data_IF_447259132232
#
_entry.id   IF_447259132232
#
_cell.length_a   1.000
_cell.length_b   1.000
_cell.length_c   1.000
_cell.angle_alpha   90.00
_cell.angle_beta   90.00
_cell.angle_gamma   90.00
#
_symmetry.space_group_name_H-M   'P 1'
#
loop_
_entity.id
_entity.type
_entity.pdbx_description
1 polymer ?
#
# COMPACT_ATOMS: atom_id res chain seq x y z
N UNK A 1 14.97 0.10 -15.11
CA UNK A 1 15.06 0.36 -13.58
C UNK A 1 14.13 0.32 -12.77
N UNK A 2 14.94 0.01 -11.52
CA UNK A 2 13.41 -0.81 -10.53
C UNK A 2 12.58 0.71 -9.59
N UNK A 3 11.79 0.44 -9.58
CA UNK A 3 10.46 1.74 -9.04
C UNK A 3 10.00 1.15 -7.92
N UNK A 4 10.39 2.50 -7.14
CA UNK A 4 9.92 1.80 -5.36
C UNK A 4 8.92 2.92 -5.02
N UNK A 5 7.62 2.47 -4.84
CA UNK A 5 6.87 3.10 -4.33
C UNK A 5 6.61 2.74 -2.65
N UNK A 6 6.16 3.91 -1.96
CA UNK A 6 6.41 3.59 -0.65
C UNK A 6 5.53 4.62 0.22
N UNK A 7 3.95 3.80 1.01
CA UNK A 7 3.00 4.75 1.63
C UNK A 7 2.76 4.33 2.91
N UNK A 8 2.80 5.38 3.97
CA UNK A 8 2.16 5.40 5.14
C UNK A 8 1.25 5.93 5.44
N UNK A 9 0.40 5.42 6.27
CA UNK A 9 -1.06 5.56 6.46
C UNK A 9 -1.10 5.64 8.23
N UNK A 10 -1.99 7.32 9.00
CA UNK A 10 -2.30 6.82 9.88
C UNK A 10 -3.70 6.85 9.50
N UNK A 11 -4.29 5.94 11.07
CA UNK A 11 -6.18 5.56 10.64
C UNK A 11 -7.00 6.74 11.32
N UNK A 12 -7.70 7.26 11.32
CA UNK A 12 -8.51 7.89 12.05
C UNK A 12 -9.51 7.30 13.32
N UNK A 13 -9.39 5.96 13.22
CA UNK A 13 -9.88 5.43 14.60
C UNK A 13 -9.09 4.25 14.36
N UNK A 14 -9.02 3.87 15.42
CA UNK A 14 -8.17 2.58 15.87
C UNK A 14 -8.86 1.00 15.59
N UNK A 15 -10.16 0.66 15.19
CA UNK A 15 -10.97 -0.16 14.75
C UNK A 15 -10.83 0.01 13.12
N UNK A 16 -9.60 -0.89 12.63
CA UNK A 16 -9.37 -0.83 10.94
C UNK A 16 -9.27 -2.59 10.88
N UNK A 17 -9.69 -3.49 9.61
CA UNK A 17 -9.42 -4.57 9.91
C UNK A 17 -8.25 -4.13 8.78
N UNK A 18 -6.85 -4.09 9.49
CA UNK A 18 -5.93 -3.98 8.84
C UNK A 18 -4.81 -5.49 7.98
N UNK A 19 -5.86 -6.77 8.40
CA UNK A 19 -5.43 -8.15 8.05
C UNK A 19 -6.53 -7.94 6.59
N UNK A 20 -7.37 -7.89 6.72
CA UNK A 20 -8.17 -7.68 5.41
C UNK A 20 -7.94 -6.60 4.48
N UNK A 21 -7.03 -5.48 4.40
CA UNK A 21 -6.52 -4.83 3.99
C UNK A 21 -5.04 -5.45 3.18
N UNK A 22 -4.69 -6.11 4.34
CA UNK A 22 -3.21 -6.65 3.59
C UNK A 22 -3.23 -7.80 3.13
N UNK A 23 -4.78 -8.50 3.28
CA UNK A 23 -4.61 -9.52 1.86
C UNK A 23 -5.46 -9.54 0.86
N UNK A 24 -5.91 -8.09 1.04
CA UNK A 24 -6.55 -7.44 -0.05
C UNK A 24 -5.52 -7.28 -1.29
N UNK A 25 -4.94 -6.55 -0.71
CA UNK A 25 -3.56 -6.22 -1.39
C UNK A 25 -2.54 -7.23 -1.69
N UNK A 26 -2.38 -8.11 -0.82
CA UNK A 26 -1.59 -9.32 -1.50
C UNK A 26 -1.97 -10.16 -2.42
N UNK A 27 -3.24 -10.35 -2.52
CA UNK A 27 -4.28 -11.07 -3.58
C UNK A 27 -3.84 -10.41 -5.07
N UNK A 28 -3.97 -9.22 -5.16
CA UNK A 28 -3.81 -8.53 -6.23
C UNK A 28 -2.78 -7.96 -6.56
N UNK A 29 -1.65 -8.05 -5.72
CA UNK A 29 -0.16 -7.73 -6.29
C UNK A 29 0.56 -9.48 -6.69
N UNK A 30 -0.23 -10.31 -6.26
CA UNK A 30 -0.35 -11.73 -6.48
C UNK A 30 0.24 -12.17 -7.57
N UNK A 31 -1.38 -11.44 -8.77
CA UNK A 31 -1.40 -11.71 -9.74
C UNK A 31 -1.30 -10.31 -10.81
N UNK A 32 -0.18 -9.54 -10.34
CA UNK A 32 0.22 -8.56 -11.83
C UNK A 32 1.70 -8.79 -11.76
N UNK A 33 1.82 -8.78 -13.26
CA UNK A 33 2.62 -9.12 -13.95
C UNK A 33 3.88 -7.51 -13.58
N UNK A 34 4.95 -7.16 -13.37
CA UNK A 34 5.80 -6.45 -13.50
C UNK A 34 6.24 -6.02 -11.36
N UNK A 35 5.39 -6.81 -10.94
CA UNK A 35 5.56 -6.59 -9.39
C UNK A 35 6.64 -7.03 -8.81
N UNK A 36 7.45 -6.68 -8.23
CA UNK A 36 9.39 -7.40 -8.19
C UNK A 36 8.54 -8.04 -6.61
N UNK A 37 8.37 -7.04 -5.61
CA UNK A 37 7.79 -7.61 -4.11
C UNK A 37 7.22 -6.73 -3.51
N UNK A 38 6.35 -6.81 -2.75
CA UNK A 38 5.04 -6.35 -2.12
C UNK A 38 5.15 -6.58 -0.83
N UNK A 39 5.67 -5.88 0.12
CA UNK A 39 5.28 -5.98 1.72
C UNK A 39 4.48 -4.89 2.13
N UNK A 40 3.37 -5.03 2.84
CA UNK A 40 2.15 -4.40 3.86
C UNK A 40 1.63 -4.60 4.78
N UNK A 41 1.11 -3.95 6.00
CA UNK A 41 1.21 -4.42 7.15
C UNK A 41 0.95 -3.10 8.21
N UNK A 42 0.39 -3.89 9.19
CA UNK A 42 0.29 -3.01 10.32
C UNK A 42 1.00 -2.92 10.94
N UNK A 43 1.46 -1.68 11.69
CA UNK A 43 2.87 -1.02 12.27
C UNK A 43 2.80 -2.10 13.67
N UNK A 44 3.91 -2.91 14.17
CA UNK A 44 4.41 -3.07 15.25
C UNK A 44 4.18 -3.10 16.57
N UNK A 45 3.48 -1.41 16.74
CA UNK A 45 3.68 -0.93 17.87
C UNK A 45 4.74 -0.74 19.08
N UNK A 46 5.97 -0.33 17.90
CA UNK A 46 7.47 -0.07 19.41
C UNK A 46 7.17 1.28 19.19
N UNK A 47 7.59 2.30 18.08
CA UNK A 47 7.29 3.70 18.44
C UNK A 47 6.36 4.47 18.41
N UNK A 48 6.55 5.26 20.05
CA UNK A 48 4.97 5.98 19.71
C UNK A 48 4.22 7.07 18.77
N UNK A 49 5.54 7.41 17.77
CA UNK A 49 5.18 8.40 16.88
C UNK A 49 5.12 7.65 15.35
N UNK A 50 5.04 6.78 15.24
CA UNK A 50 5.21 5.86 14.43
C UNK A 50 3.73 5.60 13.65
N UNK A 51 3.22 5.68 12.17
CA UNK A 51 2.20 5.74 11.63
C UNK A 51 1.46 4.16 11.75
N UNK A 52 0.55 4.33 11.30
CA UNK A 52 -0.25 3.04 11.28
C UNK A 52 -0.14 1.90 10.77
N UNK A 53 0.13 2.03 9.32
CA UNK A 53 0.50 0.85 8.11
C UNK A 53 0.95 1.15 7.04
N UNK A 54 1.85 0.58 6.46
CA UNK A 54 3.20 0.66 5.25
C UNK A 54 2.66 -0.28 3.92
N UNK A 55 2.69 0.75 3.13
CA UNK A 55 2.80 -0.04 1.91
C UNK A 55 4.48 -0.13 1.41
N UNK A 56 5.36 -1.03 1.18
CA UNK A 56 6.22 -1.15 0.32
C UNK A 56 6.73 -2.27 -0.86
N UNK A 57 6.03 -1.68 -2.10
CA UNK A 57 6.22 -2.02 -3.50
C UNK A 57 7.03 -1.65 -4.35
N UNK A 58 7.59 -2.66 -5.04
CA UNK A 58 9.04 -2.58 -5.96
C UNK A 58 8.36 -3.00 -7.43
N UNK A 59 8.45 -2.22 -8.05
CA UNK A 59 8.43 -2.86 -9.82
C UNK A 59 8.99 -2.63 -10.83
N UNK A 60 9.45 -3.49 -11.86
CA UNK A 60 10.10 -3.17 -12.58
C UNK A 60 10.48 -1.91 -13.62
N UNK A 61 9.11 -1.40 -13.36
CA UNK A 61 9.27 0.03 -14.18
C UNK A 61 8.37 1.41 -13.62
N UNK A 62 8.29 2.41 -14.53
CA UNK A 62 7.02 2.99 -13.61
C UNK A 62 5.90 2.82 -14.74
N UNK A 63 5.75 1.97 -15.96
CA UNK A 63 4.44 1.49 -16.53
C UNK A 63 4.34 0.34 -15.56
N UNK A 64 4.60 -0.47 -14.84
CA UNK A 64 4.41 -1.52 -13.96
C UNK A 64 3.61 -0.88 -12.79
N UNK A 65 4.01 0.33 -12.21
CA UNK A 65 3.60 0.48 -11.00
C UNK A 65 2.17 1.78 -11.18
N UNK A 66 2.33 2.05 -12.59
CA UNK A 66 1.11 2.86 -13.13
C UNK A 66 -0.25 1.82 -13.42
N UNK A 67 0.12 0.50 -14.10
CA UNK A 67 -0.75 -0.78 -13.85
C UNK A 67 -1.60 -1.16 -12.79
N UNK A 68 -0.79 -1.25 -12.14
CA UNK A 68 -1.28 -1.39 -10.15
C UNK A 68 -1.61 0.07 -9.82
N UNK A 69 -1.40 0.74 -10.05
CA UNK A 69 -2.27 2.25 -9.33
C UNK A 69 -3.35 2.11 -9.93
N UNK A 70 -3.75 2.12 -11.47
CA UNK A 70 -5.04 2.26 -11.95
C UNK A 70 -5.51 1.49 -12.06
N UNK A 71 -5.27 0.04 -11.66
CA UNK A 71 -5.99 -1.22 -11.89
C UNK A 71 -7.20 -0.92 -11.10
N UNK A 72 -8.65 -1.50 -11.66
CA UNK A 72 -9.66 -1.29 -10.99
C UNK A 72 -10.06 -1.95 -9.40
N UNK A 73 -9.61 -3.22 -9.18
CA UNK A 73 -9.11 -4.06 -7.60
C UNK A 73 -8.25 -2.75 -7.10
N UNK A 74 -7.26 -2.39 -7.23
CA UNK A 74 -6.61 -1.24 -6.60
C UNK A 74 -7.22 -0.59 -6.48
N UNK A 75 -8.25 0.55 -7.02
CA UNK A 75 -9.13 1.54 -7.12
C UNK A 75 -9.89 1.25 -6.38
N UNK A 76 -10.84 -0.02 -5.78
CA UNK A 76 -11.80 -0.70 -5.29
C UNK A 76 -11.09 -1.14 -4.04
N UNK A 77 -9.89 -1.18 -3.50
CA UNK A 77 -9.62 -1.26 -1.98
C UNK A 77 -8.73 -0.20 -1.58
N UNK A 78 -8.49 1.35 -2.45
CA UNK A 78 -8.48 2.07 -1.84
C UNK A 78 -9.51 3.06 -1.62
N UNK A 79 -10.48 3.04 -2.33
CA UNK A 79 -11.97 3.81 -2.21
C UNK A 79 -12.86 3.21 -1.11
N UNK A 80 -12.68 1.89 -0.75
CA UNK A 80 -13.78 1.18 0.01
C UNK A 80 -12.94 0.90 1.09
N UNK A 81 -12.18 0.52 0.92
CA UNK A 81 -11.10 0.11 2.02
C UNK A 81 -10.69 0.73 3.45
N UNK A 82 -9.44 1.49 2.11
CA UNK A 82 -8.59 2.43 2.78
C UNK A 82 -9.18 4.27 3.14
N UNK A 83 -9.29 4.77 1.68
CA UNK A 83 -9.48 6.04 1.82
C UNK A 83 -10.43 6.87 2.98
N UNK A 84 -11.52 5.65 3.33
CA UNK A 84 -12.46 6.03 4.17
C UNK A 84 -11.63 6.53 5.71
N UNK A 85 -10.66 5.42 6.10
CA UNK A 85 -10.10 5.31 7.23
C UNK A 85 -9.09 6.58 7.21
N UNK A 86 -8.64 7.13 6.44
CA UNK A 86 -7.32 7.75 6.98
C UNK A 86 -7.76 9.34 7.05
N UNK A 87 -6.50 9.01 8.38
CA UNK A 87 -6.46 10.57 8.58
C UNK A 87 -5.28 11.50 7.83
N UNK A 88 -4.06 10.53 7.69
CA UNK A 88 -3.50 11.46 7.42
C UNK A 88 -2.39 10.28 6.43
N UNK A 89 -1.42 10.37 5.58
CA UNK A 89 -0.84 9.72 4.69
C UNK A 89 -0.03 10.09 3.83
N UNK A 90 1.54 9.41 3.97
CA UNK A 90 2.73 9.77 3.24
C UNK A 90 2.90 9.28 1.59
N UNK A 91 3.77 9.65 0.95
CA UNK A 91 4.30 8.92 -0.36
C UNK A 91 5.20 9.21 -0.54
N UNK A 92 6.65 8.36 -0.90
CA UNK A 92 7.40 8.34 -1.64
C UNK A 92 7.75 7.29 -2.87
N UNK A 93 8.27 8.15 -3.77
CA UNK A 93 8.54 7.01 -4.83
C UNK A 93 9.99 7.31 -5.28
N UNK A 94 10.43 6.34 -5.65
CA UNK A 94 12.01 6.08 -5.47
C UNK A 94 12.27 5.55 -6.81
N UNK A 95 13.53 5.43 -8.25
CA UNK A 95 13.48 5.09 -8.84
C UNK A 95 15.22 4.82 -9.17
N UNK A 96 15.84 3.97 -9.32
CA UNK A 96 17.25 3.61 -9.19
C UNK A 96 17.84 2.55 -10.54
#
# INVERSE_FOLDING_TARGET
>A
MTFTHIVTFRWRAAEIDDTAITEALRALTGDLDGVRSYLCGADIGLTPTAYDFAVVGTFEDREAFLAYRDHPEHQRILSEMILPNVEDRTVVQLED
#
